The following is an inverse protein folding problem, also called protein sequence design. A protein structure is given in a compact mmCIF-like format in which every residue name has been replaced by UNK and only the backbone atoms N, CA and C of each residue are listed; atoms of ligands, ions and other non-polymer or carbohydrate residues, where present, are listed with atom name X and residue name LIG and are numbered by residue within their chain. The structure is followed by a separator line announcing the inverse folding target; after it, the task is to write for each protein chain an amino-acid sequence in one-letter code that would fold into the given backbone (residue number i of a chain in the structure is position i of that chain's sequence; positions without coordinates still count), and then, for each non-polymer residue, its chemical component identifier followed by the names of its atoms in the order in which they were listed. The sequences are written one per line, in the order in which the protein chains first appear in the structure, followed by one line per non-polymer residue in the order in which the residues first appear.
data_IF_840741463543
#
_entry.id   IF_840741463543
#
_cell.length_a   1.000
_cell.length_b   1.000
_cell.length_c   1.000
_cell.angle_alpha   90.00
_cell.angle_beta   90.00
_cell.angle_gamma   90.00
#
_symmetry.space_group_name_H-M   'P 1'
#
loop_
_entity.id
_entity.type
_entity.pdbx_description
1 polymer ?
#
# COMPACT_ATOMS: atom_id res chain seq x y z
N UNK A 1 -11.71 -8.01 -2.06
CA UNK A 1 -13.28 -8.27 -1.76
C UNK A 1 -13.62 -6.62 -0.59
N UNK A 2 -14.56 -7.14 -1.82
CA UNK A 2 -15.49 -5.34 -1.87
C UNK A 2 -15.66 -5.12 -0.09
N UNK A 3 -16.33 -5.52 0.50
CA UNK A 3 -16.76 -5.93 2.16
C UNK A 3 -15.14 -5.08 3.01
N UNK A 4 -14.13 -5.76 2.57
CA UNK A 4 -13.01 -5.26 3.24
C UNK A 4 -12.64 -3.81 2.58
N UNK A 5 -12.58 -3.44 1.31
CA UNK A 5 -12.66 -2.43 0.99
C UNK A 5 -13.32 -1.09 1.47
N UNK A 6 -14.45 -1.41 1.77
CA UNK A 6 -15.51 -0.15 2.24
C UNK A 6 -14.77 -0.45 3.98
N UNK A 7 -14.57 -1.06 4.56
CA UNK A 7 -14.16 -1.40 6.07
C UNK A 7 -12.42 -0.89 5.87
N UNK A 8 -11.44 -0.83 4.87
CA UNK A 8 -10.29 0.12 4.53
C UNK A 8 -10.69 1.54 4.29
N UNK A 9 -11.98 1.85 3.64
CA UNK A 9 -12.47 3.22 3.25
C UNK A 9 -13.18 4.25 4.20
N UNK A 10 -13.41 3.48 5.29
CA UNK A 10 -14.26 4.16 6.61
C UNK A 10 -15.50 4.41 5.89
N UNK A 11 -16.25 3.72 4.79
CA UNK A 11 -17.36 4.03 3.84
C UNK A 11 -18.66 4.19 5.02
N UNK A 12 -19.30 4.84 5.09
CA UNK A 12 -20.23 4.99 6.19
C UNK A 12 -21.57 4.90 5.26
N UNK A 13 -21.75 5.00 4.29
CA UNK A 13 -23.16 4.82 3.57
C UNK A 13 -22.97 3.67 2.98
N UNK A 14 -22.01 2.46 3.21
CA UNK A 14 -21.60 0.83 3.26
C UNK A 14 -22.13 0.15 4.24
N UNK A 15 -22.61 0.32 5.21
CA UNK A 15 -22.63 0.39 6.32
C UNK A 15 -23.38 -0.80 6.72
N UNK A 16 -24.47 -0.59 6.05
CA UNK A 16 -25.83 -1.69 6.11
C UNK A 16 -25.58 -3.08 5.12
N UNK A 17 -24.38 -2.90 4.27
CA UNK A 17 -24.19 -3.95 3.47
C UNK A 17 -23.34 -4.87 4.44
N UNK A 18 -22.10 -3.60 5.13
CA UNK A 18 -21.10 -5.09 5.80
C UNK A 18 -21.99 -4.69 7.11
N UNK A 19 -22.99 -4.62 7.48
CA UNK A 19 -23.72 -5.18 9.09
C UNK A 19 -24.18 -6.47 8.26
N UNK A 20 -25.03 -6.32 7.51
CA UNK A 20 -25.84 -7.74 6.81
C UNK A 20 -24.70 -8.91 6.20
N UNK A 21 -23.65 -8.71 5.94
CA UNK A 21 -22.87 -9.67 5.73
C UNK A 21 -22.00 -10.41 6.73
N UNK A 22 -22.34 -9.55 8.27
CA UNK A 22 -21.80 -10.38 9.34
C UNK A 22 -22.86 -11.77 9.81
N UNK A 23 -23.58 -11.78 9.05
CA UNK A 23 -24.71 -12.80 8.61
C UNK A 23 -24.29 -13.79 7.43
N UNK A 24 -23.79 -14.03 6.89
CA UNK A 24 -23.16 -14.48 5.63
C UNK A 24 -23.04 -15.92 5.65
N UNK A 25 -23.24 -16.80 5.54
CA UNK A 25 -23.42 -18.23 4.87
C UNK A 25 -21.54 -18.59 5.22
N UNK A 26 -20.94 -17.83 4.38
CA UNK A 26 -19.60 -17.33 4.09
C UNK A 26 -18.52 -16.87 5.13
N UNK A 27 -18.14 -18.32 5.85
CA UNK A 27 -16.60 -17.67 6.87
C UNK A 27 -16.00 -16.19 6.53
N UNK A 28 -15.85 -16.47 5.52
CA UNK A 28 -14.67 -15.47 5.00
C UNK A 28 -15.56 -13.85 5.06
N UNK A 29 -16.29 -13.91 4.55
CA UNK A 29 -17.46 -12.99 4.30
C UNK A 29 -17.96 -12.08 5.81
N UNK A 30 -18.11 -12.99 6.95
CA UNK A 30 -18.08 -12.66 8.10
C UNK A 30 -17.13 -12.57 8.96
N UNK A 31 -16.07 -13.36 8.77
CA UNK A 31 -14.88 -11.94 9.23
C UNK A 31 -14.25 -10.87 8.53
N UNK A 32 -14.53 -10.95 7.29
CA UNK A 32 -14.17 -9.49 6.75
C UNK A 32 -15.43 -8.70 6.88
N UNK A 33 -16.56 -8.79 7.31
CA UNK A 33 -17.50 -7.43 8.13
C UNK A 33 -17.49 -7.70 9.38
N UNK A 34 -16.98 -8.39 9.96
CA UNK A 34 -16.79 -8.45 11.60
C UNK A 34 -15.59 -7.03 11.29
N UNK A 35 -14.41 -7.32 10.49
CA UNK A 35 -13.15 -6.43 10.89
C UNK A 35 -13.45 -5.31 10.52
N UNK A 36 -14.76 -5.00 8.81
CA UNK A 36 -14.81 -3.91 8.58
C UNK A 36 -15.96 -2.82 9.19
N UNK A 37 -16.74 -3.88 10.10
CA UNK A 37 -17.54 -2.79 11.06
C UNK A 37 -17.61 -1.65 11.36
N UNK A 38 -16.90 -2.23 12.34
CA UNK A 38 -16.14 -0.90 13.04
C UNK A 38 -15.57 0.28 12.83
N UNK A 39 -14.89 0.51 11.42
CA UNK A 39 -14.20 1.34 10.58
C UNK A 39 -15.76 1.86 9.61
N UNK A 40 -16.62 1.24 9.32
CA UNK A 40 -17.42 1.70 8.75
C UNK A 40 -18.53 2.36 9.48
N UNK A 41 -19.21 2.16 10.79
CA UNK A 41 -19.22 2.84 11.97
C UNK A 41 -18.65 4.21 12.35
N UNK A 42 -17.54 4.07 12.63
CA UNK A 42 -16.47 5.25 13.35
C UNK A 42 -16.24 6.09 11.41
N UNK A 43 -16.15 5.71 10.40
CA UNK A 43 -16.16 6.15 9.70
C UNK A 43 -14.35 6.56 9.16
N UNK A 44 -13.69 5.93 10.22
CA UNK A 44 -11.87 6.27 10.15
C UNK A 44 -11.82 4.78 9.64
N UNK A 45 -11.33 5.11 8.14
CA UNK A 45 -10.70 3.92 7.62
C UNK A 45 -9.17 4.10 7.80
N UNK A 46 -8.56 2.82 7.19
CA UNK A 46 -7.55 2.31 7.44
C UNK A 46 -6.54 3.28 6.34
N UNK A 47 -7.57 3.73 5.36
CA UNK A 47 -7.31 5.05 4.36
C UNK A 47 -6.74 6.14 4.72
N UNK A 48 -7.46 6.86 5.90
CA UNK A 48 -7.27 8.09 6.64
C UNK A 48 -5.80 8.16 7.52
N UNK A 49 -5.21 7.14 8.25
CA UNK A 49 -3.78 7.57 8.69
C UNK A 49 -3.11 7.13 7.92
N UNK A 50 -3.32 5.91 6.52
CA UNK A 50 -2.39 5.79 5.63
C UNK A 50 -2.35 6.66 4.41
N UNK A 51 -3.27 7.51 4.17
CA UNK A 51 -3.01 8.34 3.82
C UNK A 51 -2.69 9.75 3.90
N UNK A 52 -3.04 10.29 5.08
CA UNK A 52 -2.45 11.41 5.95
C UNK A 52 -0.65 10.95 6.61
N UNK A 53 -0.43 9.46 6.57
CA UNK A 53 1.11 9.48 6.43
C UNK A 53 1.71 9.44 5.03
N UNK A 54 1.30 9.31 3.99
CA UNK A 54 1.33 9.08 2.73
C UNK A 54 1.57 10.42 1.90
N UNK A 55 0.81 11.37 2.78
CA UNK A 55 0.79 12.48 2.15
C UNK A 55 1.60 13.42 2.97
N UNK A 56 2.18 13.27 4.20
CA UNK A 56 2.74 13.60 5.05
C UNK A 56 4.30 13.17 4.38
N UNK A 57 4.05 12.22 4.07
CA UNK A 57 5.91 11.51 3.71
C UNK A 57 6.22 11.71 2.43
N UNK A 58 4.58 12.27 1.54
CA UNK A 58 5.14 12.06 -0.08
C UNK A 58 6.46 13.12 -0.47
N UNK A 59 7.62 12.59 -0.44
CA UNK A 59 8.52 13.55 -1.00
C UNK A 59 7.49 14.56 -2.29
N UNK A 60 7.64 15.89 -2.58
CA UNK A 60 7.37 16.27 -3.86
C UNK A 60 8.30 16.40 -4.82
N UNK A 61 9.83 16.36 -4.47
CA UNK A 61 10.54 15.83 -5.39
C UNK A 61 10.39 14.80 -6.55
N UNK A 62 10.25 15.42 -7.58
CA UNK A 62 9.66 14.49 -8.72
C UNK A 62 10.76 13.02 -9.10
N UNK A 63 10.42 11.77 -8.62
CA UNK A 63 11.01 10.71 -8.96
C UNK A 63 11.46 10.99 -9.93
N UNK A 64 13.12 10.60 -10.08
CA UNK A 64 14.01 10.84 -11.38
C UNK A 64 13.29 9.70 -12.35
N UNK A 65 12.69 10.30 -13.34
CA UNK A 65 12.14 9.03 -14.54
C UNK A 65 13.35 8.54 -14.80
N UNK A 66 13.03 7.38 -14.84
CA UNK A 66 13.98 6.09 -15.38
C UNK A 66 13.74 6.07 -17.32
N UNK A 67 14.03 6.34 -18.08
CA UNK A 67 13.52 6.77 -19.76
C UNK A 67 14.41 5.50 -20.26
N UNK A 68 13.70 4.61 -21.20
CA UNK A 68 14.10 3.80 -21.74
C UNK A 68 15.21 3.82 -22.67
N UNK A 69 16.37 3.24 -22.57
CA UNK A 69 17.19 3.23 -23.63
C UNK A 69 18.42 4.40 -22.63
N UNK A 70 18.10 5.06 -21.92
CA UNK A 70 19.47 5.92 -21.57
C UNK A 70 19.56 4.93 -19.97
N UNK A 71 20.59 5.59 -19.51
CA UNK A 71 21.19 5.25 -18.45
C UNK A 71 20.64 5.44 -17.25
N UNK A 72 19.84 4.96 -16.56
CA UNK A 72 19.38 5.10 -15.35
C UNK A 72 19.34 5.80 -14.26
N UNK A 73 19.08 6.92 -13.95
CA UNK A 73 19.42 7.94 -12.63
C UNK A 73 20.16 7.19 -11.76
N UNK A 74 21.16 7.83 -11.18
CA UNK A 74 21.99 7.67 -10.08
C UNK A 74 21.06 8.03 -8.91
N UNK A 75 20.77 7.04 -8.16
CA UNK A 75 20.07 7.41 -6.62
C UNK A 75 20.89 6.48 -5.43
N UNK A 76 20.31 7.20 -4.43
CA UNK A 76 21.22 6.61 -3.01
C UNK A 76 20.22 5.70 -2.24
N UNK A 77 20.21 4.86 -1.55
CA UNK A 77 19.43 4.10 -0.63
C UNK A 77 20.21 3.48 0.68
N UNK A 78 19.51 3.06 2.11
CA UNK A 78 20.50 2.49 2.53
C UNK A 78 20.09 0.98 2.01
N UNK A 79 21.10 0.03 2.55
CA UNK A 79 21.21 -1.30 2.65
C UNK A 79 20.13 -2.09 3.59
N UNK A 80 20.54 -3.37 3.71
CA UNK A 80 20.10 -3.98 4.83
C UNK A 80 21.15 -3.81 6.03
N UNK A 81 22.06 -3.56 5.98
CA UNK A 81 22.72 -3.20 6.84
C UNK A 81 22.99 -2.37 7.56
N UNK A 82 22.27 -1.20 6.82
CA UNK A 82 21.87 0.69 7.04
C UNK A 82 22.78 1.29 6.80
N UNK A 83 23.79 0.99 5.95
CA UNK A 83 25.13 1.46 4.94
C UNK A 83 24.27 2.39 3.36
N UNK A 84 25.02 3.26 3.36
CA UNK A 84 24.65 3.94 2.40
C UNK A 84 25.42 3.39 0.82
N UNK A 85 24.34 3.21 -0.10
CA UNK A 85 24.65 2.76 -1.13
C UNK A 85 24.15 3.22 -2.32
N UNK A 86 24.95 3.75 -3.55
CA UNK A 86 23.72 3.91 -4.80
C UNK A 86 24.46 3.01 -5.89
N UNK A 87 22.93 3.00 -6.47
CA UNK A 87 23.09 2.43 -8.50
C UNK A 87 24.19 2.62 -9.02
N UNK A 88 24.87 3.33 -9.19
CA UNK A 88 26.08 3.81 -9.76
C UNK A 88 27.10 3.11 -9.09
N UNK A 89 27.28 2.44 -7.87
CA UNK A 89 28.41 1.69 -7.16
C UNK A 89 28.31 0.27 -7.98
N UNK A 90 27.06 -0.52 -7.97
CA UNK A 90 27.16 -1.97 -8.70
C UNK A 90 27.43 -1.76 -10.51
N UNK A 91 27.64 -0.40 -10.82
CA UNK A 91 27.98 -0.62 -12.90
C UNK A 91 29.12 -1.50 -12.85
N UNK A 92 28.75 -2.09 -14.01
CA UNK A 92 29.45 -2.74 -14.59
C UNK A 92 29.45 -4.52 -13.87
N UNK A 93 29.11 -4.90 -12.81
CA UNK A 93 28.84 -5.62 -11.82
C UNK A 93 27.62 -6.30 -11.85
N UNK A 94 27.52 -8.02 -12.12
CA UNK A 94 26.24 -8.85 -11.67
C UNK A 94 25.76 -8.59 -10.58
N UNK A 95 24.96 -7.37 -10.89
CA UNK A 95 24.35 -7.09 -9.59
C UNK A 95 22.21 -7.77 -9.73
N UNK A 96 22.09 -8.30 -8.73
CA UNK A 96 20.25 -8.63 -8.10
C UNK A 96 19.52 -7.63 -7.70
N UNK A 97 18.42 -7.05 -8.95
CA UNK A 97 17.43 -5.94 -8.55
C UNK A 97 16.20 -6.62 -7.94
N UNK A 98 16.16 -6.65 -6.79
CA UNK A 98 14.64 -7.03 -6.22
C UNK A 98 13.56 -6.04 -6.05
N UNK A 99 12.58 -6.02 -6.62
CA UNK A 99 11.39 -5.42 -6.78
C UNK A 99 10.37 -5.78 -6.02
N UNK A 100 9.71 -5.31 -4.95
CA UNK A 100 8.63 -5.36 -4.49
C UNK A 100 7.32 -4.81 -4.49
N UNK A 101 6.88 -5.89 -5.43
CA UNK A 101 5.63 -5.34 -5.84
C UNK A 101 4.63 -5.47 -5.14
N UNK A 102 3.53 -4.50 -4.39
CA UNK A 102 2.46 -5.55 -3.56
C UNK A 102 1.48 -5.60 -5.56
N UNK A 103 1.34 -6.95 -5.32
CA UNK A 103 -0.03 -7.20 -6.05
C UNK A 103 -0.73 -7.89 -5.15
N UNK A 104 -2.23 -6.77 -5.48
CA UNK A 104 -2.93 -7.68 -4.63
C UNK A 104 -4.00 -7.66 -6.11
N UNK A 105 -4.22 -9.32 -6.30
CA UNK A 105 -5.02 -9.51 -7.55
C UNK A 105 -6.13 -10.57 -7.00
#
# INVERSE_FOLDING_TARGET
MAVEALGRLGARDGEAVVRAATADTNRYIREAAAWALPRTVSGEGVGDSLRELALATWADEPLAAAIVGELAPDFALSDADGDTVRLSDYRGHKNVVIISLLADW
#
